data_IF_333101667711
#
_entry.id   IF_333101667711
#
_cell.length_a   1.000
_cell.length_b   1.000
_cell.length_c   1.000
_cell.angle_alpha   90.00
_cell.angle_beta   90.00
_cell.angle_gamma   90.00
#
_symmetry.space_group_name_H-M   'P 1'
#
loop_
_entity.id
_entity.type
_entity.pdbx_description
1 polymer ?
#
# COMPACT_ATOMS: atom_id res chain seq x y z
N UNK A 1 3.87 -21.59 -19.78
CA UNK A 1 3.65 -22.42 -18.79
C UNK A 1 4.60 -22.00 -17.96
N UNK A 2 3.89 -21.64 -16.28
CA UNK A 2 4.38 -20.47 -15.77
C UNK A 2 6.14 -21.59 -14.92
N UNK A 3 7.03 -21.16 -15.08
CA UNK A 3 8.62 -21.60 -14.03
C UNK A 3 8.61 -21.51 -13.08
N UNK A 4 8.36 -22.71 -12.51
CA UNK A 4 8.54 -22.81 -10.44
C UNK A 4 10.32 -22.98 -10.59
N UNK A 5 10.92 -22.23 -9.38
CA UNK A 5 12.14 -22.81 -8.60
C UNK A 5 12.28 -24.38 -8.58
N UNK A 6 13.22 -24.72 -8.51
CA UNK A 6 13.66 -25.69 -8.23
C UNK A 6 13.99 -25.65 -6.74
N UNK A 7 13.58 -26.99 -5.56
CA UNK A 7 13.90 -26.51 -4.26
C UNK A 7 14.94 -26.03 -3.32
N UNK A 8 16.11 -25.92 -4.19
CA UNK A 8 17.52 -25.56 -3.66
C UNK A 8 17.27 -23.86 -3.58
N UNK A 9 16.88 -23.53 -5.13
CA UNK A 9 17.10 -22.11 -5.30
C UNK A 9 15.81 -21.42 -4.25
N UNK A 10 15.16 -22.22 -3.79
CA UNK A 10 13.75 -21.70 -3.30
C UNK A 10 14.32 -21.62 -1.78
N UNK A 11 14.70 -22.46 -1.36
CA UNK A 11 14.79 -22.60 0.27
C UNK A 11 16.15 -21.38 0.30
N UNK A 12 16.81 -21.13 -0.42
CA UNK A 12 18.03 -19.50 -0.55
C UNK A 12 17.02 -18.74 -0.33
N UNK A 13 16.11 -18.59 -1.44
CA UNK A 13 14.87 -17.40 -1.25
C UNK A 13 14.54 -16.77 0.06
N UNK A 14 14.10 -18.04 0.45
CA UNK A 14 13.14 -18.47 1.56
C UNK A 14 14.15 -17.84 2.66
N UNK A 15 15.99 -18.28 3.33
CA UNK A 15 16.06 -18.22 4.19
C UNK A 15 16.89 -16.40 3.92
N UNK A 16 17.09 -15.96 2.99
CA UNK A 16 17.14 -14.88 2.48
C UNK A 16 16.08 -13.64 3.28
N UNK A 17 14.88 -14.23 2.81
CA UNK A 17 13.69 -13.15 2.62
C UNK A 17 13.32 -13.57 4.55
N UNK A 18 13.51 -14.45 5.33
CA UNK A 18 12.93 -14.92 6.45
C UNK A 18 13.98 -14.13 7.85
N UNK A 19 15.17 -13.75 6.89
CA UNK A 19 16.36 -13.42 8.15
C UNK A 19 16.75 -11.53 7.22
N UNK A 20 16.24 -10.98 6.23
CA UNK A 20 16.46 -9.93 6.41
C UNK A 20 15.30 -8.81 5.79
N UNK A 21 14.58 -9.43 5.20
CA UNK A 21 13.44 -8.73 4.72
C UNK A 21 12.33 -8.15 6.26
N UNK A 22 11.26 -7.21 5.92
CA UNK A 22 10.49 -6.67 7.05
C UNK A 22 9.82 -7.55 8.07
N UNK A 23 9.23 -7.10 9.05
CA UNK A 23 8.36 -8.36 9.70
C UNK A 23 7.32 -8.48 8.57
N UNK A 24 6.49 -7.54 8.11
CA UNK A 24 5.01 -7.79 7.25
C UNK A 24 6.03 -8.25 6.25
N UNK A 25 6.78 -8.21 5.51
CA UNK A 25 7.19 -8.74 4.05
C UNK A 25 7.67 -10.56 4.49
N UNK A 26 8.12 -11.07 5.58
CA UNK A 26 8.25 -12.17 6.23
C UNK A 26 6.89 -12.99 7.00
N UNK A 27 5.96 -12.42 7.50
CA UNK A 27 4.66 -12.57 7.50
C UNK A 27 3.92 -12.90 6.04
N UNK A 28 3.79 -12.00 5.24
CA UNK A 28 3.26 -12.15 3.65
C UNK A 28 3.89 -13.48 3.41
N UNK A 29 5.37 -13.85 3.55
CA UNK A 29 6.47 -14.82 2.99
C UNK A 29 5.32 -16.16 3.71
N UNK A 30 5.49 -16.10 4.80
CA UNK A 30 4.96 -17.20 5.41
C UNK A 30 3.66 -17.52 4.97
N UNK A 31 2.74 -17.02 5.26
CA UNK A 31 1.30 -16.47 4.58
C UNK A 31 1.18 -17.54 3.40
N UNK A 32 1.44 -16.90 2.23
CA UNK A 32 1.58 -17.37 0.58
C UNK A 32 2.50 -18.85 0.79
N UNK A 33 3.27 -19.49 1.33
CA UNK A 33 4.17 -20.34 0.89
C UNK A 33 4.18 -21.63 2.19
N UNK A 34 4.21 -20.89 3.44
CA UNK A 34 3.99 -21.74 4.23
C UNK A 34 2.98 -21.53 5.54
N UNK A 35 1.72 -21.90 5.14
CA UNK A 35 0.65 -22.02 5.45
C UNK A 35 0.31 -21.09 6.98
N UNK A 36 1.36 -20.06 6.85
CA UNK A 36 0.85 -18.95 7.94
C UNK A 36 -0.28 -18.52 7.93
N UNK A 37 -0.96 -17.49 8.93
CA UNK A 37 -2.03 -16.76 9.17
C UNK A 37 -2.37 -15.70 8.84
N UNK A 38 -3.54 -15.10 8.49
CA UNK A 38 -4.06 -13.95 8.01
C UNK A 38 -3.92 -13.09 8.66
N UNK A 39 -3.86 -13.55 10.03
CA UNK A 39 -4.03 -12.86 11.04
C UNK A 39 -2.51 -12.00 11.31
N UNK A 40 -1.24 -13.32 11.15
CA UNK A 40 -0.07 -12.39 11.83
C UNK A 40 0.14 -11.29 10.66
N UNK A 41 -0.10 -11.37 9.37
CA UNK A 41 -0.45 -10.43 8.53
C UNK A 41 -0.75 -9.33 8.89
N UNK A 42 -1.92 -8.89 9.42
CA UNK A 42 -2.56 -8.47 9.78
C UNK A 42 -2.08 -7.25 10.92
N UNK A 43 -1.71 -7.97 11.71
CA UNK A 43 -0.75 -7.62 13.23
C UNK A 43 0.64 -7.14 13.11
N UNK A 44 1.05 -7.82 11.56
CA UNK A 44 1.96 -7.01 11.42
C UNK A 44 2.16 -5.46 10.73
N UNK A 45 0.94 -5.63 9.58
CA UNK A 45 0.66 -4.64 9.25
C UNK A 45 0.12 -2.82 9.69
N UNK A 46 -0.85 -3.60 11.24
CA UNK A 46 -1.22 -2.98 12.05
C UNK A 46 -0.28 -1.82 12.61
N UNK A 47 1.08 -2.09 12.49
CA UNK A 47 2.46 -1.17 13.24
C UNK A 47 2.10 0.10 12.07
N UNK A 48 1.84 -0.05 11.07
CA UNK A 48 2.60 0.62 10.02
C UNK A 48 1.11 1.67 10.09
N UNK A 49 -0.01 1.98 10.63
CA UNK A 49 -1.68 2.49 10.40
C UNK A 49 -1.63 3.31 11.88
N UNK A 50 -1.29 4.46 11.08
CA UNK A 50 -1.55 5.77 11.78
C UNK A 50 -3.08 6.15 12.49
N UNK A 51 -2.92 6.95 13.55
CA UNK A 51 -4.28 7.38 14.08
C UNK A 51 -5.49 7.81 13.66
N UNK A 52 -4.83 8.47 12.13
CA UNK A 52 -5.93 9.11 11.27
C UNK A 52 -6.59 8.26 10.41
N UNK A 53 -6.34 6.79 10.27
CA UNK A 53 -6.31 5.67 9.93
C UNK A 53 -5.95 5.73 8.20
N UNK A 54 -4.91 6.60 7.83
CA UNK A 54 -4.10 6.10 6.89
C UNK A 54 -2.92 5.62 7.14
N UNK A 55 -2.30 5.34 6.45
CA UNK A 55 -0.98 3.73 6.68
C UNK A 55 0.34 4.94 6.47
N UNK A 56 1.60 5.12 7.23
CA UNK A 56 2.69 5.57 6.77
C UNK A 56 3.86 4.25 7.22
N UNK A 57 4.72 5.14 8.10
CA UNK A 57 6.09 4.41 8.59
C UNK A 57 7.23 3.84 7.72
N UNK A 58 6.97 4.32 6.60
CA UNK A 58 8.00 3.74 5.57
C UNK A 58 7.57 2.44 4.89
N UNK A 59 5.93 2.37 5.01
CA UNK A 59 5.49 0.88 4.58
C UNK A 59 5.23 0.94 2.89
N UNK A 60 5.28 2.35 2.44
CA UNK A 60 6.06 2.46 0.87
C UNK A 60 7.67 2.45 1.25
N UNK A 61 8.82 1.22 0.82
CA UNK A 61 9.95 1.46 1.17
C UNK A 61 10.80 2.76 0.22
N UNK A 62 10.19 2.96 -0.62
CA UNK A 62 10.89 4.24 -1.49
C UNK A 62 11.18 5.44 -0.37
N UNK A 63 10.29 5.97 0.35
CA UNK A 63 10.56 6.72 1.73
C UNK A 63 10.18 6.32 3.11
N UNK A 64 10.65 7.36 3.50
CA UNK A 64 10.66 6.83 5.18
C UNK A 64 10.19 7.39 6.06
N UNK A 65 9.33 8.38 5.50
CA UNK A 65 7.98 9.16 5.90
C UNK A 65 6.89 8.26 6.88
N UNK A 66 7.30 9.01 8.18
CA UNK A 66 6.42 8.62 9.33
C UNK A 66 4.50 8.52 8.57
N UNK A 67 4.43 10.03 8.65
CA UNK A 67 2.91 10.26 8.14
C UNK A 67 2.37 8.83 7.75
N UNK A 68 0.93 9.62 7.24
CA UNK A 68 0.18 8.75 6.68
C UNK A 68 0.17 9.32 5.07
N UNK A 69 0.10 8.11 4.15
CA UNK A 69 -0.26 8.72 2.84
C UNK A 69 -0.93 8.13 2.22
N UNK A 70 -1.83 8.69 0.78
CA UNK A 70 -2.41 7.91 0.24
C UNK A 70 -1.81 7.04 -0.53
N UNK A 71 -0.22 6.94 -0.79
CA UNK A 71 0.25 5.98 -1.71
C UNK A 71 0.37 5.05 -0.54
N UNK A 72 0.96 4.56 0.11
CA UNK A 72 0.96 4.05 1.51
C UNK A 72 0.15 3.19 1.48
N UNK A 73 -1.44 4.08 1.96
CA UNK A 73 -2.49 3.28 2.30
C UNK A 73 -3.27 2.46 1.14
N UNK A 74 -2.74 2.75 -0.19
CA UNK A 74 -3.05 1.97 -1.08
C UNK A 74 -2.13 0.02 -0.82
N UNK A 75 -1.02 0.52 -0.27
CA UNK A 75 -0.09 -0.58 -0.46
C UNK A 75 -0.60 -1.55 0.49
N UNK A 76 -1.19 -0.75 1.80
CA UNK A 76 -2.02 -1.49 3.06
C UNK A 76 -3.33 -2.36 2.19
N UNK A 77 -4.20 -1.50 1.44
CA UNK A 77 -4.83 -2.28 0.55
C UNK A 77 -4.65 -3.53 -0.40
N UNK A 78 -3.37 -3.56 -0.78
CA UNK A 78 -2.87 -4.39 -1.46
C UNK A 78 -2.29 -5.72 -0.59
N UNK A 79 -1.65 -5.41 0.47
CA UNK A 79 -1.35 -6.22 1.27
C UNK A 79 -2.82 -7.28 1.76
N UNK A 80 -3.69 -6.38 2.38
CA UNK A 80 -5.68 -6.81 2.63
C UNK A 80 -6.09 -7.65 1.77
N UNK A 81 -5.27 -7.09 0.09
CA UNK A 81 -6.88 -7.78 -0.66
C UNK A 81 -6.01 -9.00 -1.11
N UNK A 82 -4.97 -9.77 -0.82
CA UNK A 82 -4.23 -10.82 -0.97
C UNK A 82 -4.78 -11.81 -0.24
N UNK A 83 -5.18 -11.45 1.58
CA UNK A 83 -5.49 -12.29 2.30
C UNK A 83 -6.23 -13.02 2.57
N UNK A 84 -7.15 -13.00 1.20
CA UNK A 84 -8.67 -13.88 0.74
C UNK A 84 -9.62 -14.05 1.83
N UNK A 85 -9.79 -12.87 2.54
CA UNK A 85 -10.71 -12.99 3.80
C UNK A 85 -12.14 -12.89 3.16
N UNK A 86 -13.35 -13.21 4.13
CA UNK A 86 -14.82 -13.06 4.08
C UNK A 86 -14.88 -11.94 4.73
N UNK A 87 -14.41 -11.36 5.85
CA UNK A 87 -14.48 -10.33 6.83
C UNK A 87 -13.50 -9.24 6.79
N UNK A 88 -14.24 -8.09 6.63
CA UNK A 88 -13.61 -6.50 6.60
C UNK A 88 -12.66 -6.52 7.46
N UNK A 89 -11.50 -6.45 8.03
CA UNK A 89 -10.69 -5.76 8.95
C UNK A 89 -10.81 -4.40 9.49
N UNK A 90 -11.33 -4.38 10.58
CA UNK A 90 -11.63 -2.62 11.36
C UNK A 90 -10.38 -1.67 10.65
N UNK A 91 -9.64 -2.32 10.23
CA UNK A 91 -8.21 -1.21 9.86
C UNK A 91 -8.59 -0.53 8.36
N UNK A 92 -9.58 -1.78 7.73
CA UNK A 92 -10.34 -1.46 6.22
C UNK A 92 -11.10 0.20 6.35
N UNK A 93 -11.69 0.21 7.41
CA UNK A 93 -12.90 1.23 7.39
C UNK A 93 -12.05 2.43 8.01
N UNK A 94 -11.34 2.12 8.54
CA UNK A 94 -9.89 3.70 9.33
C UNK A 94 -9.33 4.00 7.84
N UNK A 95 -8.81 3.02 6.79
CA UNK A 95 -8.53 3.68 6.04
C UNK A 95 -9.23 4.34 4.76
N UNK A 96 -10.66 3.80 4.33
CA UNK A 96 -11.31 4.92 3.69
C UNK A 96 -11.92 5.65 4.22
N UNK A 97 -12.07 5.93 5.39
CA UNK A 97 -12.42 7.26 5.99
C UNK A 97 -11.12 8.42 6.16
N UNK A 98 -10.07 8.07 5.84
CA UNK A 98 -8.89 8.76 5.64
C UNK A 98 -8.74 8.68 4.14
N UNK A 99 -9.01 8.20 3.45
CA UNK A 99 -9.01 9.06 2.06
C UNK A 99 -10.06 9.39 1.24
N UNK A 100 -11.20 8.83 2.32
CA UNK A 100 -12.23 9.90 1.89
C UNK A 100 -12.26 11.36 2.45
N UNK A 101 -11.64 11.35 3.82
CA UNK A 101 -10.97 12.64 4.22
C UNK A 101 -10.14 13.62 3.74
N UNK A 102 -8.90 12.98 3.25
CA UNK A 102 -7.73 13.34 2.53
C UNK A 102 -7.72 13.63 0.54
N UNK A 103 -9.27 13.17 -0.19
CA UNK A 103 -9.85 13.64 -1.57
C UNK A 103 -9.80 14.66 -1.53
N UNK A 104 -8.90 15.31 -2.69
CA UNK A 104 -9.23 16.54 -2.86
C UNK A 104 -10.50 16.85 -4.08
N UNK A 105 -11.51 17.15 -3.49
CA UNK A 105 -12.64 16.92 -4.85
C UNK A 105 -12.54 17.96 -5.52
N UNK A 106 -12.21 19.37 -5.75
CA UNK A 106 -11.84 20.58 -6.66
C UNK A 106 -11.39 19.66 -7.75
N UNK A 107 -9.96 18.50 -7.87
CA UNK A 107 -9.23 18.24 -8.49
C UNK A 107 -9.09 16.91 -9.00
N UNK A 108 -10.30 15.95 -8.26
CA UNK A 108 -10.33 14.69 -8.19
C UNK A 108 -9.26 13.92 -8.06
N UNK A 109 -8.59 14.10 -7.00
CA UNK A 109 -7.16 13.64 -6.90
C UNK A 109 -7.05 13.08 -5.42
N UNK A 110 -6.40 12.47 -5.20
CA UNK A 110 -5.40 11.78 -3.94
C UNK A 110 -4.02 12.85 -4.22
N UNK A 111 -3.84 13.12 -3.52
CA UNK A 111 -2.12 13.67 -2.99
C UNK A 111 -1.37 12.22 -2.79
N UNK A 112 -0.72 12.02 -3.58
CA UNK A 112 0.24 10.27 -3.29
C UNK A 112 0.55 10.71 -1.77
N UNK A 113 1.99 11.71 -1.86
CA UNK A 113 2.21 11.78 -0.44
C UNK A 113 2.04 13.23 0.09
N UNK A 114 2.53 13.51 1.28
CA UNK A 114 2.33 14.73 1.53
C UNK A 114 3.11 15.90 1.49
N UNK A 115 3.64 16.96 1.60
CA UNK A 115 4.63 17.84 1.28
C UNK A 115 6.14 17.48 2.39
N UNK A 116 5.09 17.09 3.50
CA UNK A 116 6.45 16.45 4.44
C UNK A 116 7.21 15.65 4.39
N UNK A 117 7.38 14.97 3.20
CA UNK A 117 8.29 13.74 2.55
C UNK A 117 9.77 14.46 2.42
N UNK A 118 9.74 16.02 1.93
CA UNK A 118 10.78 16.59 1.44
C UNK A 118 12.32 16.27 2.92
N UNK A 119 11.51 16.18 3.94
CA UNK A 119 12.09 16.03 5.46
C UNK A 119 12.33 14.79 5.99
N UNK A 120 12.39 13.82 5.04
CA UNK A 120 12.57 12.02 5.32
C UNK A 120 13.29 11.52 4.36
N UNK A 121 14.53 10.63 4.38
CA UNK A 121 14.88 9.85 3.88
C UNK A 121 14.06 9.22 2.70
N UNK A 122 14.67 9.65 1.32
CA UNK A 122 13.77 8.83 0.37
C UNK A 122 14.70 8.16 -0.48
N UNK A 123 14.13 7.43 -1.87
CA UNK A 123 15.09 6.92 -3.24
C UNK A 123 15.23 8.44 -3.85
N UNK A 124 16.22 8.24 -4.29
CA UNK A 124 16.61 9.56 -5.23
C UNK A 124 15.79 9.37 -6.73
N UNK A 125 15.05 9.84 -6.96
CA UNK A 125 14.19 9.45 -8.31
C UNK A 125 14.83 10.45 -8.96
N UNK A 126 15.86 10.20 -9.98
CA UNK A 126 16.67 10.86 -11.16
C UNK A 126 16.64 12.05 -11.17
N UNK A 127 16.97 13.13 -9.72
CA UNK A 127 17.43 14.24 -9.40
C UNK A 127 15.98 15.30 -9.31
N UNK A 128 14.59 14.87 -9.67
CA UNK A 128 13.61 15.59 -9.38
C UNK A 128 12.86 16.05 -8.21
N UNK A 129 12.06 16.63 -7.61
CA UNK A 129 11.52 17.26 -6.53
C UNK A 129 10.41 16.29 -6.88
N UNK A 130 10.17 15.22 -5.79
CA UNK A 130 8.82 14.70 -5.22
C UNK A 130 7.23 15.66 -4.99
N UNK A 131 7.38 16.15 -5.97
CA UNK A 131 5.75 16.88 -6.15
C UNK A 131 4.77 16.30 -6.48
N UNK A 132 3.73 16.28 -6.30
CA UNK A 132 3.22 15.75 -6.79
C UNK A 132 2.14 15.54 -8.36
N UNK A 133 2.87 16.25 -9.25
CA UNK A 133 2.95 16.17 -11.13
C UNK A 133 4.66 14.84 -10.94
N UNK A 134 4.83 14.71 -10.24
CA UNK A 134 6.05 13.32 -10.71
C UNK A 134 5.51 12.24 -10.78
N UNK A 135 4.61 11.59 -10.09
CA UNK A 135 3.89 10.73 -9.88
C UNK A 135 2.55 10.39 -10.59
N UNK A 136 2.23 11.70 -11.29
CA UNK A 136 1.63 11.67 -12.39
C UNK A 136 1.64 11.54 -13.88
N UNK A 137 3.16 11.17 -14.08
CA UNK A 137 3.62 11.08 -15.45
C UNK A 137 3.57 9.44 -15.66
N UNK A 138 3.35 8.59 -14.74
CA UNK A 138 3.62 7.44 -14.74
C UNK A 138 2.00 6.50 -14.51
N UNK A 139 1.41 6.21 -15.57
CA UNK A 139 -0.32 5.62 -14.82
C UNK A 139 0.26 4.02 -14.62
N UNK A 140 -0.69 3.51 -13.92
CA UNK A 140 -2.09 4.26 -13.76
C UNK A 140 -2.69 4.34 -12.06
N UNK A 141 -1.76 4.96 -11.36
CA UNK A 141 -2.37 5.27 -9.90
C UNK A 141 -2.89 6.64 -9.62
N UNK A 142 -3.96 6.70 -9.48
CA UNK A 142 -4.76 7.97 -8.55
C UNK A 142 -5.65 7.92 -9.85
N UNK A 143 -6.13 7.92 -10.58
CA UNK A 143 -7.44 8.72 -11.19
C UNK A 143 -8.64 8.33 -10.38
N UNK A 144 -9.73 8.67 -9.84
CA UNK A 144 -10.47 7.96 -9.00
C UNK A 144 -11.89 8.28 -10.21
N UNK A 145 -12.57 7.07 -10.65
CA UNK A 145 -13.79 7.32 -11.10
C UNK A 145 -14.89 7.17 -9.55
N UNK A 146 -15.39 8.11 -9.34
CA UNK A 146 -17.11 7.97 -8.54
C UNK A 146 -17.66 6.81 -9.16
N UNK A 147 -18.22 5.71 -8.46
CA UNK A 147 -18.70 4.48 -8.66
C UNK A 147 -20.26 5.14 -8.99
N UNK A 148 -21.01 5.50 -10.23
CA UNK A 148 -22.42 5.17 -10.43
C UNK A 148 -22.99 7.09 -10.30
N UNK A 149 -23.36 7.20 -11.77
CA UNK A 149 -24.38 8.04 -11.80
C UNK A 149 -24.65 7.84 -13.23
N UNK A 150 -25.81 6.75 -12.78
CA UNK A 150 -26.50 6.61 -14.27
C UNK A 150 -26.81 7.36 -14.86
N UNK A 151 -26.68 7.76 -16.28
CA UNK A 151 -27.46 8.70 -17.13
C UNK A 151 -29.17 8.15 -17.58
N UNK A 152 -30.08 8.12 -16.69
CA UNK A 152 -31.41 8.09 -16.98
C UNK A 152 -31.52 9.33 -18.13
N UNK A 153 -31.66 9.23 -19.08
CA UNK A 153 -32.48 10.29 -20.17
C UNK A 153 -33.52 10.54 -20.28
N UNK A 154 -34.07 11.85 -19.90
CA UNK A 154 -35.41 12.24 -19.86
C UNK A 154 -36.04 11.65 -21.55
N UNK A 155 -37.42 11.44 -21.74
CA UNK A 155 -38.07 11.34 -22.94
C UNK A 155 -38.12 12.25 -23.97
#
# INVERSE_FOLDING_TARGET
>A
MMRKLSAKPFSKARDFLLTRARPLDRAMFRFEFEQGSAADVLKELESYQNEDGGFGHALEPDFRLPDSSALASTIALQYISRLRRTETPPMVQRVMNYLRKTFDEPNQIWMPVPQSIDQYPRATDSGRPFTGSALLSHPPYFRGRKPGLSHLSPS
#
